data_IF_629100962685
#
_entry.id   IF_629100962685
#
_cell.length_a   1.000
_cell.length_b   1.000
_cell.length_c   1.000
_cell.angle_alpha   90.00
_cell.angle_beta   90.00
_cell.angle_gamma   90.00
#
_symmetry.space_group_name_H-M   'P 1'
#
loop_
_entity.id
_entity.type
_entity.pdbx_description
1 polymer ?
#
# COMPACT_ATOMS: atom_id res chain seq x y z
N UNK A 1 -3.89 -7.53 78.55
CA UNK A 1 -2.52 -7.10 77.63
C UNK A 1 -1.36 -7.98 77.83
N UNK A 2 -0.90 -8.20 76.49
CA UNK A 2 -0.28 -7.60 74.95
C UNK A 2 -0.99 -8.41 74.40
N UNK A 3 -1.64 -7.59 73.50
CA UNK A 3 -0.36 -7.40 71.85
C UNK A 3 -0.81 -8.42 70.60
N UNK A 4 -1.36 -8.36 70.18
CA UNK A 4 -1.39 -8.97 68.54
C UNK A 4 -1.68 -8.28 67.39
N UNK A 5 -0.86 -7.98 66.73
CA UNK A 5 -0.90 -6.62 65.35
C UNK A 5 -1.61 -6.83 64.32
N UNK A 6 -2.47 -5.63 64.25
CA UNK A 6 -3.08 -5.76 62.87
C UNK A 6 -2.01 -6.00 61.46
N UNK A 7 -2.64 -7.06 60.72
CA UNK A 7 -1.98 -6.97 58.87
C UNK A 7 -3.35 -5.95 58.54
N UNK A 8 -2.32 -5.21 57.71
CA UNK A 8 -2.96 -4.58 56.67
C UNK A 8 -3.64 -5.02 55.53
N UNK A 9 -5.13 -5.30 55.24
CA UNK A 9 -5.73 -5.68 53.90
C UNK A 9 -4.60 -5.53 53.03
N UNK A 10 -4.28 -5.82 51.63
CA UNK A 10 -3.38 -5.56 50.61
C UNK A 10 -4.94 -5.01 49.29
N UNK A 11 -5.26 -3.92 48.97
CA UNK A 11 -6.16 -3.87 48.38
C UNK A 11 -5.29 -4.48 47.23
N UNK A 12 -5.81 -5.54 46.20
CA UNK A 12 -5.75 -5.78 45.04
C UNK A 12 -6.21 -4.96 44.17
N UNK A 13 -5.76 -3.54 43.51
CA UNK A 13 -6.07 -3.28 42.44
C UNK A 13 -6.28 -3.82 41.45
N UNK A 14 -7.67 -3.39 41.12
CA UNK A 14 -8.35 -4.12 39.63
C UNK A 14 -7.23 -3.73 38.59
N UNK A 15 -6.98 -4.72 37.46
CA UNK A 15 -6.16 -4.50 36.51
C UNK A 15 -6.80 -3.52 35.74
N UNK A 16 -6.41 -2.16 35.31
CA UNK A 16 -6.79 -1.16 34.76
C UNK A 16 -6.75 -1.93 33.32
N UNK A 17 -8.19 -1.52 33.03
CA UNK A 17 -8.95 -1.72 31.56
C UNK A 17 -7.97 -0.60 30.73
N UNK A 18 -7.13 -1.26 30.21
CA UNK A 18 -6.19 -0.42 28.97
C UNK A 18 -7.65 -0.58 27.93
N UNK A 19 -7.85 0.16 27.19
CA UNK A 19 -8.70 0.07 26.43
C UNK A 19 -8.62 -0.92 24.94
N UNK A 20 -9.24 -1.54 24.13
CA UNK A 20 -8.97 -2.73 23.55
C UNK A 20 -8.16 -2.10 22.45
N UNK A 21 -6.63 -2.14 22.37
CA UNK A 21 -6.14 -1.69 20.96
C UNK A 21 -7.25 -2.20 19.55
N UNK A 22 -7.44 -1.21 18.92
CA UNK A 22 -8.08 -1.25 17.81
C UNK A 22 -7.96 -2.68 16.95
N UNK A 23 -8.41 -2.63 15.83
CA UNK A 23 -8.24 -3.75 14.99
C UNK A 23 -7.45 -3.01 14.00
N UNK A 24 -6.48 -3.14 12.97
CA UNK A 24 -5.36 -2.52 12.26
C UNK A 24 -6.33 -2.27 11.24
N UNK A 25 -7.28 -2.86 10.72
CA UNK A 25 -8.78 -2.13 9.93
C UNK A 25 -9.13 -1.21 10.55
N UNK A 26 -9.82 -1.04 11.50
CA UNK A 26 -10.18 -0.08 12.51
C UNK A 26 -8.85 1.41 12.66
N UNK A 27 -8.11 1.08 12.57
CA UNK A 27 -6.85 1.97 13.17
C UNK A 27 -6.78 2.58 11.12
N UNK A 28 -6.64 1.71 10.07
CA UNK A 28 -6.70 2.45 8.49
C UNK A 28 -7.57 2.96 8.77
N UNK A 29 -9.29 2.86 9.24
CA UNK A 29 -10.27 3.47 8.37
C UNK A 29 -10.51 5.27 9.06
N UNK A 30 -10.29 4.50 10.70
CA UNK A 30 -9.90 6.08 11.20
C UNK A 30 -8.16 7.38 10.72
N UNK A 31 -7.69 6.61 10.39
CA UNK A 31 -6.84 7.45 9.74
C UNK A 31 -7.09 7.69 8.16
N UNK A 32 -7.44 7.09 7.37
CA UNK A 32 -8.33 7.75 6.42
C UNK A 32 -8.99 8.50 5.89
N UNK A 33 -10.17 8.41 7.56
CA UNK A 33 -10.94 9.61 7.52
C UNK A 33 -9.73 11.04 7.70
N UNK A 34 -9.27 10.74 8.61
CA UNK A 34 -8.44 11.95 9.20
C UNK A 34 -7.73 12.38 7.72
N UNK A 35 -7.35 11.68 6.58
CA UNK A 35 -6.65 12.00 5.42
C UNK A 35 -7.53 13.08 4.31
N UNK A 36 -9.25 12.62 4.28
CA UNK A 36 -9.91 12.84 3.56
C UNK A 36 -10.57 14.03 3.81
N UNK A 37 -10.81 14.37 5.72
CA UNK A 37 -11.04 15.51 6.32
C UNK A 37 -10.15 16.67 5.98
N UNK A 38 -8.74 16.32 5.34
CA UNK A 38 -7.98 17.25 4.72
C UNK A 38 -7.99 17.60 3.38
N UNK A 39 -8.95 16.51 2.85
CA UNK A 39 -8.74 16.28 1.34
C UNK A 39 -9.40 17.91 0.62
N UNK A 40 -9.05 18.13 -1.05
CA UNK A 40 -8.91 19.55 -1.46
C UNK A 40 -10.67 18.55 -1.94
N UNK A 41 -11.00 17.28 -2.29
CA UNK A 41 -12.15 16.95 -2.50
C UNK A 41 -12.06 15.35 -1.78
N UNK A 42 -12.57 15.16 -1.07
CA UNK A 42 -13.43 14.26 0.05
C UNK A 42 -14.35 13.31 -0.94
N UNK A 43 -14.78 13.11 -1.56
CA UNK A 43 -15.66 12.95 -2.74
C UNK A 43 -15.81 12.19 -3.55
N UNK A 44 -14.11 12.49 -4.32
CA UNK A 44 -13.47 12.21 -5.41
C UNK A 44 -12.77 10.90 -5.04
N UNK A 45 -13.27 10.02 -5.91
CA UNK A 45 -12.38 8.27 -5.83
C UNK A 45 -10.92 8.25 -5.57
N UNK A 46 -10.46 9.15 -7.11
CA UNK A 46 -9.44 9.27 -6.16
C UNK A 46 -8.48 9.49 -5.33
N UNK A 47 -8.86 10.49 -4.52
CA UNK A 47 -8.53 11.52 -3.21
C UNK A 47 -9.47 10.09 -2.46
N UNK A 48 -10.06 9.22 -2.44
CA UNK A 48 -10.39 8.23 -1.41
C UNK A 48 -9.37 7.18 -1.42
N UNK A 49 -8.99 6.72 -2.98
CA UNK A 49 -8.37 5.24 -3.21
C UNK A 49 -6.38 6.20 -2.41
N UNK A 50 -6.43 7.53 -2.81
CA UNK A 50 -5.12 7.63 -1.88
C UNK A 50 -5.17 7.95 -0.49
N UNK A 51 -5.96 8.27 0.07
CA UNK A 51 -6.17 8.67 1.13
C UNK A 51 -6.50 6.80 2.17
N UNK A 52 -6.86 5.76 1.64
CA UNK A 52 -6.62 4.59 1.72
C UNK A 52 -5.48 3.89 1.83
N UNK A 53 -4.65 3.99 0.45
CA UNK A 53 -3.06 3.70 0.24
C UNK A 53 -2.21 4.36 1.49
N UNK A 54 -2.04 5.42 1.74
CA UNK A 54 -1.70 6.54 2.76
C UNK A 54 -1.84 5.74 4.30
N UNK A 55 -3.29 5.86 4.33
CA UNK A 55 -3.27 5.51 5.64
C UNK A 55 -2.95 4.14 6.21
N UNK A 56 -3.04 3.17 5.50
CA UNK A 56 -2.48 1.14 4.91
C UNK A 56 -1.27 1.42 5.68
N UNK A 57 -0.18 2.26 4.86
CA UNK A 57 1.14 2.63 5.39
C UNK A 57 1.66 3.35 6.89
N UNK A 58 1.05 4.46 6.56
CA UNK A 58 1.19 5.02 7.96
C UNK A 58 0.68 4.80 9.08
N UNK A 59 -0.38 3.85 9.42
CA UNK A 59 -0.94 3.20 10.62
C UNK A 59 0.50 2.12 10.99
N UNK A 60 1.26 1.71 10.56
CA UNK A 60 2.59 0.92 10.38
C UNK A 60 3.79 1.70 10.39
N UNK A 61 3.89 3.04 10.52
CA UNK A 61 4.98 4.09 10.27
C UNK A 61 6.19 3.24 8.75
N UNK A 62 4.81 2.97 7.82
CA UNK A 62 5.93 2.70 6.47
C UNK A 62 5.64 3.10 5.43
N UNK A 63 5.29 4.32 4.97
CA UNK A 63 5.00 5.42 4.26
C UNK A 63 6.01 5.50 3.22
N UNK A 64 6.98 5.03 3.17
CA UNK A 64 8.54 4.85 2.66
C UNK A 64 8.22 3.50 1.15
N UNK A 65 7.35 2.43 1.88
CA UNK A 65 7.17 1.46 0.93
C UNK A 65 6.20 1.96 0.10
N UNK A 66 5.07 3.23 0.24
CA UNK A 66 4.90 3.75 -1.14
C UNK A 66 5.65 4.00 -2.47
N UNK A 67 7.00 4.09 -1.85
CA UNK A 67 7.89 4.22 -3.54
C UNK A 67 7.82 5.31 -3.95
N UNK A 68 7.38 6.39 -3.32
CA UNK A 68 6.69 7.96 -3.75
C UNK A 68 8.22 8.43 -3.44
N UNK A 69 9.03 9.13 -4.26
CA UNK A 69 10.01 10.19 -3.68
C UNK A 69 9.72 11.37 -3.37
N UNK A 70 10.35 12.30 -2.85
CA UNK A 70 9.47 13.60 -2.05
C UNK A 70 9.25 14.70 -3.05
N UNK A 71 9.39 14.46 -4.21
CA UNK A 71 8.64 15.60 -5.35
C UNK A 71 7.12 14.75 -5.86
N UNK A 72 7.36 13.63 -5.67
CA UNK A 72 5.96 13.28 -6.13
C UNK A 72 5.06 13.05 -5.07
N UNK A 73 5.16 12.43 -3.78
CA UNK A 73 5.15 13.03 -2.34
C UNK A 73 4.21 14.35 -2.50
N UNK A 74 4.65 15.38 -2.78
CA UNK A 74 4.49 16.77 -2.64
C UNK A 74 3.74 17.08 -2.83
N UNK A 75 3.66 17.10 -4.82
CA UNK A 75 2.95 17.23 -5.68
C UNK A 75 1.63 15.76 -5.40
N UNK A 76 1.28 14.98 -4.96
CA UNK A 76 -0.08 14.31 -4.49
C UNK A 76 -0.93 14.64 -3.31
N UNK A 77 0.15 15.63 -2.35
CA UNK A 77 -0.42 16.17 -1.61
C UNK A 77 -1.13 17.58 -2.07
N UNK A 78 -0.17 18.27 -2.75
CA UNK A 78 -0.94 19.51 -3.50
C UNK A 78 -1.80 19.25 -4.34
N UNK A 79 -2.15 18.12 -5.01
CA UNK A 79 -3.44 17.84 -5.65
C UNK A 79 -4.67 17.38 -4.91
N UNK A 80 -4.32 16.27 -3.86
CA UNK A 80 -5.65 15.38 -3.12
C UNK A 80 -5.68 16.17 -1.40
N UNK A 81 -4.82 16.55 -0.82
CA UNK A 81 -4.83 17.11 0.29
C UNK A 81 -4.14 18.37 0.76
N UNK A 82 -4.66 19.69 0.08
CA UNK A 82 -4.06 20.92 0.63
C UNK A 82 -4.03 21.59 1.85
N UNK A 83 -4.90 20.76 2.71
CA UNK A 83 -5.04 20.85 4.27
C UNK A 83 -3.88 20.37 4.87
N UNK A 84 -3.51 19.53 4.49
CA UNK A 84 -2.64 18.21 5.17
C UNK A 84 -1.42 18.59 5.57
N UNK A 85 -1.02 19.58 5.34
CA UNK A 85 -0.03 20.64 5.13
C UNK A 85 0.24 20.70 7.16
N UNK A 86 -0.90 20.53 7.74
CA UNK A 86 -1.09 20.60 9.14
C UNK A 86 -1.17 19.36 9.80
N UNK A 87 -1.51 18.29 8.95
CA UNK A 87 -1.83 17.10 9.38
C UNK A 87 -0.77 16.12 9.43
N UNK A 88 0.65 16.14 8.43
CA UNK A 88 1.24 15.17 8.10
C UNK A 88 3.05 16.22 7.57
N UNK A 89 3.69 16.57 9.05
CA UNK A 89 5.05 16.63 8.72
C UNK A 89 5.97 15.73 8.07
N UNK A 90 6.55 16.42 7.18
CA UNK A 90 6.97 15.56 6.34
C UNK A 90 7.93 13.80 7.20
N UNK A 91 7.50 13.20 6.73
CA UNK A 91 8.08 11.78 7.17
C UNK A 91 9.76 11.82 7.00
N UNK A 92 10.18 11.99 7.89
CA UNK A 92 11.85 11.76 7.82
C UNK A 92 12.40 10.78 6.97
N UNK A 93 11.40 9.69 6.74
CA UNK A 93 11.72 8.46 6.21
C UNK A 93 11.70 8.47 4.56
N UNK A 94 10.91 9.70 4.44
CA UNK A 94 10.46 10.02 2.78
C UNK A 94 11.91 11.31 2.30
N UNK A 95 12.73 10.98 2.83
CA UNK A 95 13.85 12.11 2.37
C UNK A 95 14.81 10.81 1.60
N UNK A 96 14.95 9.53 1.60
CA UNK A 96 15.54 8.37 0.72
C UNK A 96 14.09 7.45 0.54
N UNK A 97 14.00 6.96 -0.98
CA UNK A 97 13.08 6.20 -1.17
C UNK A 97 13.68 5.09 -0.14
N UNK A 98 13.19 3.63 0.07
CA UNK A 98 13.79 2.77 0.88
C UNK A 98 15.01 1.80 0.10
N UNK A 99 15.53 1.13 0.32
CA UNK A 99 15.96 0.99 -0.51
C UNK A 99 15.75 -0.75 -0.67
N UNK A 100 15.74 -0.20 -2.71
CA UNK A 100 15.64 -1.63 -3.19
C UNK A 100 16.56 -2.48 -2.91
N UNK A 101 16.42 -3.47 -2.17
CA UNK A 101 17.17 -4.15 -1.45
C UNK A 101 18.15 -5.33 -2.53
N UNK A 102 18.42 -4.54 -4.15
CA UNK A 102 18.85 -5.32 -4.94
C UNK A 102 19.01 -4.26 -6.46
N UNK A 103 19.97 -4.16 -7.32
CA UNK A 103 19.85 -3.81 -8.71
C UNK A 103 18.89 -4.48 -9.20
N UNK A 104 18.30 -6.00 -9.11
CA UNK A 104 17.14 -6.30 -9.95
C UNK A 104 15.75 -5.68 -9.51
N UNK A 105 15.65 -5.16 -8.17
CA UNK A 105 13.94 -5.16 -7.47
C UNK A 105 14.37 -3.97 -8.26
N UNK A 106 15.03 -2.65 -8.34
CA UNK A 106 15.27 -1.40 -8.83
C UNK A 106 14.66 -1.64 -10.33
N UNK A 107 15.41 -2.57 -11.01
CA UNK A 107 14.98 -3.00 -12.58
C UNK A 107 13.55 -3.46 -12.64
N UNK A 108 13.15 -3.84 -12.05
CA UNK A 108 11.30 -4.35 -11.98
C UNK A 108 10.50 -3.15 -11.82
N UNK A 109 11.13 -2.28 -10.78
CA UNK A 109 10.27 -1.36 -10.26
C UNK A 109 10.01 -0.46 -11.27
N UNK A 110 11.51 -0.23 -11.93
CA UNK A 110 11.16 0.68 -13.18
C UNK A 110 10.29 0.48 -14.49
N UNK A 111 10.53 -0.87 -15.03
CA UNK A 111 10.17 -1.00 -16.26
C UNK A 111 8.87 -1.44 -15.97
N UNK A 112 8.10 -2.26 -14.47
CA UNK A 112 6.93 -2.06 -14.48
C UNK A 112 6.24 -0.62 -14.33
N UNK A 113 6.69 0.36 -14.15
CA UNK A 113 6.41 1.84 -13.76
C UNK A 113 5.99 2.22 -15.21
N UNK A 114 7.14 1.60 -15.73
CA UNK A 114 6.85 2.39 -17.27
C UNK A 114 5.80 1.59 -18.10
N UNK A 115 5.46 0.19 -18.01
CA UNK A 115 4.56 -0.16 -18.88
C UNK A 115 3.15 -0.16 -18.32
N UNK A 116 3.38 0.33 -16.79
CA UNK A 116 1.84 0.75 -16.35
C UNK A 116 1.52 2.13 -16.96
N UNK A 117 2.66 3.20 -17.11
CA UNK A 117 2.33 4.23 -17.68
C UNK A 117 1.76 4.11 -19.15
N UNK A 118 2.33 3.40 -19.71
CA UNK A 118 2.04 3.02 -21.45
C UNK A 118 0.41 2.89 -21.49
N UNK A 119 0.01 2.33 -20.68
CA UNK A 119 -1.49 1.81 -20.41
C UNK A 119 -2.51 2.57 -19.83
N UNK A 120 -1.66 3.71 -18.99
CA UNK A 120 -2.37 4.98 -18.62
C UNK A 120 -3.90 5.45 -18.88
N UNK A 121 -4.74 5.84 -18.62
CA UNK A 121 -5.99 6.19 -19.16
C UNK A 121 -5.81 7.63 -19.09
N UNK A 122 -6.18 7.95 -20.36
CA UNK A 122 -6.05 9.54 -20.42
C UNK A 122 -7.00 10.61 -19.51
N UNK A 123 -7.94 9.74 -19.10
CA UNK A 123 -9.16 10.37 -18.54
C UNK A 123 -8.44 10.87 -16.87
N UNK A 124 -7.47 10.53 -16.73
CA UNK A 124 -7.11 10.67 -15.52
C UNK A 124 -6.02 11.49 -15.42
N UNK A 125 -5.74 12.22 -14.24
CA UNK A 125 -4.32 13.10 -14.08
C UNK A 125 -2.93 12.34 -14.40
N UNK A 126 -2.26 12.80 -14.89
CA UNK A 126 -0.71 12.12 -15.27
C UNK A 126 0.06 12.07 -14.02
N UNK A 127 -0.02 13.08 -13.36
CA UNK A 127 0.65 12.80 -11.52
C UNK A 127 -0.21 11.54 -10.95
N UNK A 128 -1.33 11.30 -10.81
CA UNK A 128 -1.85 10.49 -10.24
C UNK A 128 -1.45 8.92 -11.17
N UNK A 129 -1.72 8.74 -12.25
CA UNK A 129 -1.26 7.61 -12.70
C UNK A 129 0.61 7.34 -12.27
N UNK A 130 0.75 8.45 -12.08
CA UNK A 130 2.77 8.29 -11.94
C UNK A 130 2.82 8.04 -10.48
N UNK A 131 1.85 8.15 -9.79
CA UNK A 131 1.73 7.98 -8.26
C UNK A 131 1.65 6.33 -8.04
N UNK A 132 0.35 6.20 -8.73
CA UNK A 132 -0.03 4.79 -8.61
C UNK A 132 0.38 3.75 -9.58
N UNK A 133 1.38 4.02 -10.56
CA UNK A 133 2.35 2.97 -11.11
C UNK A 133 3.66 3.10 -10.05
N UNK A 134 4.03 4.21 -9.27
CA UNK A 134 4.89 3.33 -8.65
C UNK A 134 4.57 2.59 -7.09
N UNK A 135 3.59 3.26 -6.68
CA UNK A 135 3.15 2.52 -5.41
C UNK A 135 2.47 1.09 -5.70
N UNK A 136 2.39 0.42 -7.04
CA UNK A 136 1.87 -0.47 -7.41
C UNK A 136 2.97 -1.39 -7.88
N UNK A 137 4.20 -1.24 -8.44
CA UNK A 137 4.81 -1.43 -8.47
C UNK A 137 6.09 -1.71 -7.16
N UNK A 138 6.33 -1.00 -6.56
CA UNK A 138 6.83 -1.30 -5.06
C UNK A 138 5.69 -2.52 -4.48
N UNK A 139 4.52 -2.17 -4.69
CA UNK A 139 3.78 -3.47 -3.84
C UNK A 139 4.31 -4.65 -4.43
N UNK A 140 4.75 -4.68 -5.56
CA UNK A 140 4.87 -5.82 -5.80
C UNK A 140 6.12 -6.80 -5.76
N UNK A 141 7.35 -5.74 -4.84
CA UNK A 141 8.28 -6.25 -4.02
C UNK A 141 8.24 -6.85 -2.63
N UNK A 142 6.93 -6.90 -2.11
CA UNK A 142 6.59 -7.41 -0.84
C UNK A 142 6.01 -8.79 -1.01
N UNK A 143 6.03 -9.68 0.20
CA UNK A 143 5.67 -11.03 0.05
C UNK A 143 4.54 -11.56 0.11
N UNK A 144 3.35 -9.95 0.09
CA UNK A 144 2.12 -10.81 -0.25
C UNK A 144 1.15 -11.11 -1.05
N UNK A 145 -0.04 -10.93 -0.93
CA UNK A 145 -1.18 -10.65 -2.30
C UNK A 145 -0.80 -9.16 -2.19
N UNK A 146 -1.00 -8.48 -3.72
CA UNK A 146 -1.30 -7.42 -3.91
C UNK A 146 -2.19 -6.30 -3.34
N UNK A 147 -3.37 -7.18 -2.85
CA UNK A 147 -4.35 -6.14 -2.57
C UNK A 147 -3.87 -5.81 -1.04
N UNK A 148 -3.34 -6.79 -0.44
CA UNK A 148 -3.03 -6.57 0.92
C UNK A 148 -1.76 -5.64 1.14
N UNK A 149 -0.84 -6.11 0.28
CA UNK A 149 0.48 -5.22 -0.03
C UNK A 149 -0.07 -3.83 0.14
N UNK A 150 -1.35 -3.55 -0.62
CA UNK A 150 -1.58 -2.32 -1.20
C UNK A 150 -2.37 -1.80 0.11
N UNK A 151 -3.09 -2.27 1.50
CA UNK A 151 -4.00 -2.30 2.43
C UNK A 151 -5.17 -1.74 1.56
N UNK A 152 -5.92 -2.53 0.77
CA UNK A 152 -6.70 -2.74 -0.13
C UNK A 152 -7.55 -3.93 0.80
N UNK A 153 -9.17 -4.02 0.80
CA UNK A 153 -9.76 -5.17 1.38
C UNK A 153 -10.10 -6.40 0.33
N UNK A 154 -9.04 -6.50 -0.74
CA UNK A 154 -9.50 -7.29 -1.67
C UNK A 154 -9.19 -7.46 -2.61
N UNK A 155 -9.20 -8.36 -3.77
CA UNK A 155 -9.20 -8.62 -5.39
C UNK A 155 -10.06 -7.17 -5.86
N UNK A 156 -11.22 -7.11 -5.43
CA UNK A 156 -12.57 -6.47 -6.01
C UNK A 156 -11.65 -4.73 -6.14
N UNK A 157 -11.15 -4.28 -4.93
CA UNK A 157 -10.46 -3.08 -4.78
C UNK A 157 -9.16 -2.84 -5.92
N UNK A 158 -8.68 -3.74 -6.14
CA UNK A 158 -7.67 -3.62 -6.96
C UNK A 158 -8.53 -3.55 -8.48
N UNK A 159 -8.97 -4.48 -8.72
CA UNK A 159 -9.56 -4.28 -9.91
C UNK A 159 -10.23 -3.29 -10.38
N UNK A 160 -10.90 -2.71 -9.09
CA UNK A 160 -11.40 -0.97 -9.29
C UNK A 160 -10.23 -0.06 -9.98
N UNK A 161 -9.32 -0.01 -8.72
CA UNK A 161 -8.37 0.84 -8.70
C UNK A 161 -8.09 0.67 -10.62
N UNK A 162 -7.25 -0.61 -10.80
CA UNK A 162 -6.72 -0.84 -12.02
C UNK A 162 -7.79 -0.32 -13.07
N UNK A 163 -9.07 -0.49 -12.87
CA UNK A 163 -10.10 -0.51 -14.16
C UNK A 163 -9.96 1.35 -14.16
N UNK A 164 -10.00 1.99 -13.44
CA UNK A 164 -9.54 3.69 -13.65
C UNK A 164 -8.35 3.94 -13.87
N UNK A 165 -7.08 4.01 -13.76
CA UNK A 165 -5.84 4.23 -13.93
C UNK A 165 -5.25 3.82 -14.85
N UNK A 166 -5.82 1.94 -15.40
CA UNK A 166 -5.37 1.19 -16.49
C UNK A 166 -6.04 0.57 -16.96
N UNK A 167 -7.29 1.03 -17.65
CA UNK A 167 -7.81 -0.15 -17.83
C UNK A 167 -7.81 -1.22 -18.95
N UNK A 168 -6.97 -0.72 -20.31
CA UNK A 168 -6.25 -1.52 -20.91
C UNK A 168 -5.49 -2.46 -20.34
N UNK A 169 -4.86 -2.98 -19.36
CA UNK A 169 -4.49 -3.89 -18.31
C UNK A 169 -5.46 -4.69 -18.00
N UNK A 170 -6.79 -4.66 -17.45
CA UNK A 170 -7.78 -5.08 -16.95
C UNK A 170 -8.42 -5.59 -17.88
N UNK A 171 -8.41 -5.42 -19.62
CA UNK A 171 -9.40 -6.23 -20.63
C UNK A 171 -8.36 -7.26 -20.89
N UNK A 172 -6.72 -7.24 -20.99
CA UNK A 172 -5.86 -7.92 -21.15
C UNK A 172 -5.52 -9.22 -20.06
N UNK A 173 -6.31 -9.02 -19.20
CA UNK A 173 -6.14 -10.14 -18.45
C UNK A 173 -7.59 -10.97 -18.22
N UNK A 174 -7.22 -11.86 -19.71
CA UNK A 174 -8.52 -12.46 -20.18
C UNK A 174 -8.62 -13.95 -19.38
N UNK A 175 -7.25 -14.83 -19.04
CA UNK A 175 -7.61 -15.29 -18.04
C UNK A 175 -7.81 -15.48 -16.23
N UNK A 176 -7.77 -14.53 -16.16
CA UNK A 176 -8.42 -13.89 -14.64
C UNK A 176 -7.05 -14.14 -13.89
N UNK A 177 -6.06 -13.98 -13.87
CA UNK A 177 -4.82 -14.22 -13.40
C UNK A 177 -4.99 -13.92 -12.30
N UNK A 178 -4.19 -13.72 -10.97
CA UNK A 178 -4.26 -12.87 -9.91
C UNK A 178 -3.05 -11.81 -10.33
N UNK A 179 -3.80 -10.56 -9.99
CA UNK A 179 -3.07 -9.50 -10.13
C UNK A 179 -1.37 -9.12 -10.52
N UNK A 180 -0.82 -9.25 -8.86
CA UNK A 180 0.57 -9.67 -9.03
C UNK A 180 1.03 -10.54 -10.15
N UNK A 181 1.02 -11.58 -10.60
CA UNK A 181 1.48 -12.31 -11.35
C UNK A 181 0.90 -12.12 -12.98
N UNK A 182 -0.26 -11.69 -13.09
CA UNK A 182 -0.43 -10.76 -14.35
C UNK A 182 0.58 -9.57 -14.51
N UNK A 183 0.47 -8.39 -14.07
CA UNK A 183 1.77 -7.59 -14.14
C UNK A 183 3.15 -8.07 -14.00
N UNK A 184 3.50 -8.98 -13.62
CA UNK A 184 4.74 -9.69 -13.69
C UNK A 184 4.99 -10.05 -15.16
N UNK A 185 3.87 -11.15 -15.59
CA UNK A 185 3.70 -11.36 -16.91
C UNK A 185 3.61 -10.48 -17.84
N UNK A 186 2.97 -9.23 -18.18
CA UNK A 186 2.66 -8.41 -18.77
C UNK A 186 3.98 -7.63 -18.78
N UNK A 187 4.54 -7.39 -18.22
CA UNK A 187 6.11 -7.05 -18.17
C UNK A 187 7.26 -7.72 -18.49
N UNK A 188 7.07 -8.97 -18.21
CA UNK A 188 8.24 -9.88 -18.84
C UNK A 188 8.26 -10.24 -20.43
N UNK A 189 6.96 -9.92 -21.05
CA UNK A 189 6.40 -10.24 -22.18
C UNK A 189 6.74 -8.65 -23.10
N UNK A 190 6.06 -7.77 -22.21
CA UNK A 190 6.82 -6.30 -22.57
C UNK A 190 8.48 -6.07 -23.28
N UNK A 191 9.07 -6.60 -22.72
CA UNK A 191 10.67 -6.51 -22.57
C UNK A 191 11.13 -8.12 -23.58
N UNK A 192 10.45 -8.67 -24.39
CA UNK A 192 10.69 -9.88 -24.52
C UNK A 192 11.57 -11.04 -23.76
N UNK A 193 10.60 -11.22 -22.78
CA UNK A 193 11.05 -12.03 -21.79
C UNK A 193 10.30 -12.81 -21.70
N UNK A 194 10.93 -14.15 -20.95
CA UNK A 194 10.23 -15.48 -20.29
C UNK A 194 9.10 -14.85 -19.21
N UNK A 195 7.67 -15.38 -19.31
CA UNK A 195 6.89 -14.45 -17.70
C UNK A 195 7.98 -15.46 -16.67
N UNK A 196 8.03 -14.59 -15.63
CA UNK A 196 8.37 -15.42 -14.26
C UNK A 196 7.84 -14.92 -12.94
N UNK A 197 7.89 -14.89 -11.58
CA UNK A 197 7.08 -14.36 -10.81
C UNK A 197 7.57 -12.96 -10.35
N UNK A 198 6.61 -12.50 -9.80
CA UNK A 198 7.21 -10.73 -9.18
C UNK A 198 8.56 -11.08 -8.07
N UNK A 199 9.48 -10.19 -7.91
CA UNK A 199 10.18 -10.15 -7.06
C UNK A 199 9.81 -10.87 -5.54
N UNK A 200 8.36 -10.19 -4.91
CA UNK A 200 7.57 -10.74 -3.86
C UNK A 200 6.99 -11.77 -3.75
N UNK A 201 6.59 -12.39 -4.80
CA UNK A 201 6.09 -13.62 -4.79
C UNK A 201 6.51 -15.19 -4.18
N UNK A 202 7.86 -15.05 -4.35
CA UNK A 202 8.09 -16.11 -3.32
C UNK A 202 7.75 -15.82 -2.05
N UNK A 203 7.51 -14.77 -1.37
CA UNK A 203 7.07 -15.15 0.19
C UNK A 203 5.76 -15.05 0.41
N UNK A 204 5.08 -15.30 -0.75
CA UNK A 204 3.31 -15.28 -0.67
C UNK A 204 2.81 -16.56 -0.34
N UNK A 205 2.19 -16.82 0.47
CA UNK A 205 1.54 -18.00 0.89
C UNK A 205 0.77 -18.93 0.12
N UNK A 206 0.62 -18.43 -0.98
CA UNK A 206 -0.18 -18.97 -2.59
C UNK A 206 0.54 -19.27 -3.67
N UNK A 207 2.44 -18.70 -3.51
CA UNK A 207 2.99 -19.00 -4.22
C UNK A 207 3.19 -20.65 -5.15
N UNK A 208 3.39 -21.30 -4.38
CA UNK A 208 2.83 -22.69 -5.02
C UNK A 208 1.61 -23.05 -5.71
N UNK A 209 0.46 -22.19 -5.54
CA UNK A 209 -0.69 -21.94 -6.24
C UNK A 209 -0.18 -21.40 -7.69
N UNK A 210 0.29 -20.51 -7.26
CA UNK A 210 0.24 -19.73 -8.54
C UNK A 210 1.61 -20.30 -9.51
N UNK A 211 2.86 -20.66 -8.92
CA UNK A 211 3.75 -21.75 -9.33
C UNK A 211 4.28 -23.04 -9.73
N UNK A 212 3.51 -23.72 -9.74
CA UNK A 212 3.35 -25.27 -10.00
C UNK A 212 5.04 -25.63 -10.54
N UNK A 213 6.22 -26.18 -9.53
CA UNK A 213 7.31 -27.10 -10.00
C UNK A 213 8.42 -25.75 -9.87
N UNK A 214 7.97 -24.46 -9.42
CA UNK A 214 9.26 -23.64 -9.21
C UNK A 214 9.27 -23.71 -7.12
N UNK A 215 10.25 -24.41 -7.05
CA UNK A 215 10.89 -24.76 -5.31
C UNK A 215 11.91 -24.41 -5.27
#
# INVERSE_FOLDING_TARGET
MPDEPLSPAVRVAAPGTEPPRASLDAQVAERTAKWLAAATDAVSPDTQLFARLIAAREVRDELALLGLPQPAWRALLERHFVHAAALAPMPASLSALPPVDTSEHAAFVDTLRALLLTYSSTAIDAGDARCLASIIAHACLRPDHLWRDLGLAGREEVTWMLTRYFPTLVVLNVDNLRWKKFLAQQRALSLGLQPGPAPGCPGCEDYGHCFPGHH
#
